data_IF_188556319476
#
_entry.id   IF_188556319476
#
_cell.length_a   1.000
_cell.length_b   1.000
_cell.length_c   1.000
_cell.angle_alpha   90.00
_cell.angle_beta   90.00
_cell.angle_gamma   90.00
#
_symmetry.space_group_name_H-M   'P 1'
#
loop_
_entity.id
_entity.type
_entity.pdbx_description
1 polymer ?
#
# COMPACT_ATOMS: atom_id res chain seq x y z
N UNK A 1 -8.34 -11.13 -9.57
CA UNK A 1 -8.32 -9.46 -9.96
C UNK A 1 -9.48 -8.81 -10.25
N UNK A 2 -10.67 -8.66 -9.35
CA UNK A 2 -12.22 -8.52 -10.20
C UNK A 2 -11.73 -7.24 -10.57
N UNK A 3 -11.16 -6.22 -10.11
CA UNK A 3 -10.72 -5.09 -11.73
C UNK A 3 -10.83 -5.41 -12.44
N UNK A 4 -10.12 -6.71 -13.18
CA UNK A 4 -9.66 -6.87 -14.65
C UNK A 4 -11.36 -7.44 -15.42
N UNK A 5 -11.97 -7.87 -14.76
CA UNK A 5 -13.49 -8.18 -15.19
C UNK A 5 -14.32 -6.83 -15.51
N UNK A 6 -14.03 -5.73 -14.42
CA UNK A 6 -14.69 -4.37 -14.71
C UNK A 6 -14.78 -3.50 -15.79
N UNK A 7 -13.00 -2.68 -15.94
CA UNK A 7 -12.40 -2.18 -16.62
C UNK A 7 -11.22 -2.53 -17.35
N UNK A 8 -11.05 -2.22 -18.46
CA UNK A 8 -9.54 -2.32 -19.40
C UNK A 8 -8.44 -1.65 -18.55
N UNK A 9 -8.50 -0.72 -17.84
CA UNK A 9 -7.60 -0.17 -16.42
C UNK A 9 -7.08 -0.98 -15.15
N UNK A 10 -8.23 -1.59 -15.07
CA UNK A 10 -8.34 -2.85 -14.14
C UNK A 10 -6.88 -3.11 -13.89
N UNK A 11 -6.42 -3.68 -14.63
CA UNK A 11 -5.05 -4.23 -15.28
C UNK A 11 -3.82 -3.90 -14.34
N UNK A 12 -3.84 -1.78 -14.57
CA UNK A 12 -2.66 -1.47 -13.93
C UNK A 12 -3.45 -1.75 -12.27
N UNK A 13 -4.63 -1.23 -11.57
CA UNK A 13 -4.75 -1.09 -10.48
C UNK A 13 -4.50 -2.59 -9.91
N UNK A 14 -4.72 -3.95 -10.47
CA UNK A 14 -4.07 -5.44 -10.14
C UNK A 14 -2.63 -5.36 -10.01
N UNK A 15 -1.92 -4.70 -10.58
CA UNK A 15 -0.39 -4.02 -11.00
C UNK A 15 0.15 -3.91 -9.77
N UNK A 16 -0.49 -2.47 -9.01
CA UNK A 16 -0.59 -2.01 -8.22
C UNK A 16 -0.36 -2.56 -6.36
N UNK A 17 -1.66 -3.52 -6.74
CA UNK A 17 -1.88 -4.74 -5.77
C UNK A 17 -1.14 -5.49 -5.12
N UNK A 18 -0.25 -5.95 -6.43
CA UNK A 18 0.57 -6.77 -6.54
C UNK A 18 1.96 -6.45 -6.23
N UNK A 19 2.34 -5.65 -6.77
CA UNK A 19 3.28 -4.81 -5.95
C UNK A 19 3.88 -4.90 -4.66
N UNK A 20 2.69 -4.05 -4.47
CA UNK A 20 2.37 -4.00 -2.76
C UNK A 20 2.89 -5.10 -2.14
N UNK A 21 2.36 -6.35 -2.39
CA UNK A 21 1.82 -7.37 -1.92
C UNK A 21 3.13 -7.87 -1.90
N UNK A 22 3.69 -8.05 -2.77
CA UNK A 22 5.69 -8.22 -2.95
C UNK A 22 6.27 -7.44 -2.41
N UNK A 23 6.13 -6.45 -2.03
CA UNK A 23 7.35 -5.62 -1.12
C UNK A 23 6.85 -5.49 -0.37
N UNK A 24 5.79 -6.17 0.64
CA UNK A 24 5.90 -6.12 1.80
C UNK A 24 5.52 -7.61 2.32
N UNK A 25 5.52 -8.51 1.66
CA UNK A 25 6.32 -9.58 1.45
C UNK A 25 7.44 -10.26 1.61
N UNK A 26 8.38 -9.21 1.19
CA UNK A 26 9.90 -9.40 1.16
C UNK A 26 10.21 -8.34 2.51
N UNK A 27 9.60 -7.68 2.90
CA UNK A 27 10.15 -7.29 4.00
C UNK A 27 9.13 -8.39 5.68
N UNK A 28 8.85 -9.75 5.23
CA UNK A 28 8.47 -10.15 6.21
C UNK A 28 7.30 -9.73 7.41
N UNK A 29 7.47 -10.62 8.47
CA UNK A 29 6.21 -10.29 9.36
C UNK A 29 6.29 -8.94 10.61
N UNK A 30 7.58 -8.27 9.48
CA UNK A 30 7.57 -6.87 10.95
C UNK A 30 7.36 -5.94 9.36
N UNK A 31 6.65 -6.07 8.42
CA UNK A 31 6.74 -4.96 7.60
C UNK A 31 6.46 -4.13 7.94
N UNK A 32 5.16 -3.76 8.63
CA UNK A 32 4.51 -2.65 9.22
C UNK A 32 5.47 -1.82 10.23
N UNK A 33 6.42 -2.31 10.73
CA UNK A 33 7.32 -1.52 11.73
C UNK A 33 8.54 -0.96 10.69
N UNK A 34 8.63 -1.80 9.53
CA UNK A 34 10.06 -1.58 8.86
C UNK A 34 10.59 -0.34 8.01
N UNK A 35 9.31 0.21 8.27
CA UNK A 35 9.87 1.68 7.00
C UNK A 35 10.09 2.92 8.29
N UNK A 36 10.75 3.30 8.38
CA UNK A 36 11.50 4.50 9.25
C UNK A 36 10.65 5.46 8.39
N UNK A 37 10.29 6.21 8.98
CA UNK A 37 9.71 7.85 9.10
C UNK A 37 8.45 7.81 8.24
N UNK A 38 7.23 7.31 8.40
CA UNK A 38 6.64 7.42 7.73
C UNK A 38 5.76 9.09 7.07
N UNK A 39 4.95 9.52 6.47
CA UNK A 39 4.72 10.56 6.65
C UNK A 39 3.26 10.86 7.42
N UNK A 40 2.95 11.62 8.37
CA UNK A 40 1.68 11.79 9.40
C UNK A 40 0.37 10.92 9.35
N UNK A 41 -0.03 11.40 8.12
CA UNK A 41 -1.23 11.05 7.56
C UNK A 41 -1.15 9.29 6.87
N UNK A 42 -0.08 8.87 6.67
CA UNK A 42 0.22 7.29 6.49
C UNK A 42 0.11 6.45 7.77
N UNK A 43 0.68 7.62 8.76
CA UNK A 43 0.70 6.71 10.13
C UNK A 43 -0.13 6.14 10.45
N UNK A 44 -1.26 7.74 10.42
CA UNK A 44 -2.60 7.79 11.15
C UNK A 44 -3.42 6.51 10.30
N UNK A 45 -3.35 6.28 9.27
CA UNK A 45 -3.97 4.87 8.35
C UNK A 45 -3.28 3.46 8.86
N UNK A 46 -2.03 3.55 9.00
CA UNK A 46 -1.83 2.20 9.03
C UNK A 46 -1.21 1.90 10.75
N UNK A 47 -2.01 3.11 11.46
CA UNK A 47 -2.11 2.54 12.86
C UNK A 47 -2.57 1.53 13.53
N UNK A 48 -2.12 1.27 14.77
CA UNK A 48 -2.44 -0.36 15.09
C UNK A 48 -3.30 -1.40 13.94
N UNK A 49 -2.20 -1.40 12.68
CA UNK A 49 -2.03 -2.15 11.70
C UNK A 49 -3.08 -2.23 10.96
N UNK A 50 -3.89 -0.80 10.66
CA UNK A 50 -4.95 -0.48 9.86
C UNK A 50 -6.39 -0.43 11.02
N UNK A 51 -6.75 -0.66 12.19
CA UNK A 51 -7.72 -0.95 13.00
C UNK A 51 -7.86 0.93 13.27
N UNK A 52 -7.44 1.68 12.54
CA UNK A 52 -7.82 3.07 13.14
C UNK A 52 -9.12 3.32 12.10
N UNK A 53 -10.41 4.64 12.19
CA UNK A 53 -11.28 4.64 11.12
C UNK A 53 -10.70 4.49 9.78
N UNK A 54 -9.26 5.35 9.72
CA UNK A 54 -9.19 5.66 8.51
C UNK A 54 -8.50 4.26 7.52
N UNK A 55 -7.72 4.03 8.46
CA UNK A 55 -7.18 2.02 8.12
C UNK A 55 -8.55 1.50 7.94
N UNK A 56 -9.47 1.01 8.33
CA UNK A 56 -10.91 0.48 7.95
C UNK A 56 -11.60 1.10 6.59
N UNK A 57 -11.66 1.80 6.48
CA UNK A 57 -12.13 2.83 5.40
C UNK A 57 -11.23 2.30 4.49
N UNK A 58 -9.79 2.71 4.04
CA UNK A 58 -8.90 2.06 3.47
C UNK A 58 -8.74 0.76 3.17
N UNK A 59 -9.11 -0.11 3.82
CA UNK A 59 -9.58 -1.98 3.46
C UNK A 59 -11.03 -1.79 3.10
N UNK A 60 -11.53 -1.27 3.29
CA UNK A 60 -13.29 -1.51 2.77
C UNK A 60 -13.06 -0.85 1.01
N UNK A 61 -12.13 -0.07 0.99
CA UNK A 61 -12.27 0.67 -0.61
C UNK A 61 -11.46 -0.32 -1.19
N UNK A 62 -10.17 -0.84 -0.60
CA UNK A 62 -9.77 -1.63 -1.60
C UNK A 62 -10.37 -2.92 -1.72
N UNK A 63 -11.23 -3.87 -1.01
CA UNK A 63 -11.92 -5.30 -1.13
C UNK A 63 -13.02 -4.92 -1.51
N UNK A 64 -14.07 -3.68 -0.89
CA UNK A 64 -15.32 -3.68 -1.21
C UNK A 64 -15.49 -2.93 -2.45
N UNK A 65 -15.06 -2.24 -3.11
CA UNK A 65 -15.36 -1.44 -4.11
C UNK A 65 -15.10 -2.35 -5.34
N UNK A 66 -14.24 -3.32 -5.77
CA UNK A 66 -14.16 -4.07 -6.23
C UNK A 66 -15.59 -5.11 -6.74
N UNK A 67 -16.29 -5.49 -5.70
CA UNK A 67 -17.12 -6.30 -5.12
C UNK A 67 -18.21 -5.45 -5.32
N UNK A 68 -18.10 -4.57 -4.89
CA UNK A 68 -19.76 -3.22 -4.94
C UNK A 68 -19.83 -2.78 -6.69
N UNK A 69 -19.26 -2.55 -7.32
CA UNK A 69 -18.93 -2.32 -8.68
C UNK A 69 -19.08 -3.79 -9.45
N UNK A 70 -18.57 -5.19 -8.89
CA UNK A 70 -19.32 -5.98 -9.80
C UNK A 70 -20.75 -6.20 -9.48
N UNK A 71 -20.97 -5.78 -8.60
CA UNK A 71 -22.94 -6.09 -8.33
C UNK A 71 -24.00 -4.95 -8.85
N UNK A 72 -22.76 -3.81 -9.17
CA UNK A 72 -23.05 -2.72 -10.08
C UNK A 72 -23.90 -2.93 -11.46
N UNK A 73 -22.60 -3.78 -12.05
CA UNK A 73 -22.52 -4.51 -13.47
C UNK A 73 -23.76 -5.23 -13.60
N UNK A 74 -23.48 -6.30 -12.54
CA UNK A 74 -24.73 -7.30 -12.97
C UNK A 74 -25.95 -6.73 -12.26
N UNK A 75 -26.27 -5.85 -12.23
CA UNK A 75 -27.55 -5.38 -11.39
C UNK A 75 -28.19 -5.64 -10.10
N UNK A 76 -27.51 -6.17 -9.33
CA UNK A 76 -27.89 -6.69 -8.11
C UNK A 76 -28.18 -6.01 -7.29
N UNK A 77 -27.51 -4.56 -7.38
CA UNK A 77 -28.58 -3.61 -6.28
C UNK A 77 -29.42 -2.89 -6.43
N UNK A 78 -30.15 -3.12 -7.79
CA UNK A 78 -30.68 -2.20 -8.29
C UNK A 78 -32.21 -2.34 -7.53
N UNK A 79 -32.82 -3.82 -6.66
CA UNK A 79 -34.05 -3.75 -6.35
C UNK A 79 -33.68 -3.17 -4.57
N UNK A 80 -32.59 -3.00 -4.35
CA UNK A 80 -32.34 -2.79 -3.23
C UNK A 80 -32.27 -1.11 -2.63
N UNK A 81 -31.87 -0.42 -4.05
CA UNK A 81 -31.22 0.56 -3.68
C UNK A 81 -31.27 1.46 -5.15
N UNK A 82 -31.82 3.08 -5.00
CA UNK A 82 -32.11 3.62 -5.97
C UNK A 82 -30.45 4.22 -6.69
N UNK A 83 -30.34 4.53 -8.20
CA UNK A 83 -29.49 4.86 -8.42
C UNK A 83 -28.41 6.14 -7.84
N UNK A 84 -29.11 7.21 -7.43
CA UNK A 84 -28.50 8.17 -6.57
C UNK A 84 -27.95 7.44 -5.43
N UNK A 85 -28.52 6.95 -4.66
CA UNK A 85 -27.65 6.26 -3.83
C UNK A 85 -26.55 4.93 -3.90
N UNK A 86 -26.39 4.72 -4.81
CA UNK A 86 -25.45 3.43 -5.11
C UNK A 86 -23.93 5.00 -5.31
N UNK A 87 -24.19 5.48 -6.15
CA UNK A 87 -23.62 6.39 -6.94
C UNK A 87 -22.99 6.77 -5.11
N UNK A 88 -23.80 7.69 -4.20
CA UNK A 88 -22.87 7.85 -3.27
C UNK A 88 -21.96 6.67 -2.80
N UNK A 89 -22.62 5.73 -2.70
CA UNK A 89 -21.89 4.79 -1.92
C UNK A 89 -20.47 4.38 -2.78
N UNK A 90 -20.67 4.54 -4.00
CA UNK A 90 -19.39 4.52 -5.25
C UNK A 90 -18.91 5.67 -4.53
N UNK A 91 -19.26 6.34 -4.27
CA UNK A 91 -18.07 7.45 -4.30
C UNK A 91 -17.07 7.52 -2.85
N UNK A 92 -18.17 7.04 -2.00
CA UNK A 92 -17.05 6.77 -0.70
C UNK A 92 -16.06 5.95 -0.88
N UNK A 93 -16.25 4.27 -1.58
CA UNK A 93 -15.95 3.46 -1.55
C UNK A 93 -14.45 3.86 -2.31
N UNK A 94 -14.99 4.40 -3.56
CA UNK A 94 -13.46 5.03 -4.14
C UNK A 94 -12.75 6.25 -3.58
N UNK A 95 -13.33 6.74 -2.79
CA UNK A 95 -12.54 7.95 -1.96
C UNK A 95 -11.66 7.00 -1.16
N UNK A 96 -12.40 6.03 -0.57
CA UNK A 96 -11.35 5.02 0.74
C UNK A 96 -10.53 4.09 -0.21
N UNK A 97 -10.30 4.04 -1.35
CA UNK A 97 -9.71 2.78 -2.78
C UNK A 97 -8.55 4.34 -2.60
N UNK A 98 -9.08 5.60 -2.65
CA UNK A 98 -7.89 6.81 -3.59
C UNK A 98 -6.91 6.09 -1.66
N UNK A 99 -7.35 7.22 -1.19
CA UNK A 99 -6.79 6.79 0.06
C UNK A 99 -5.88 5.51 0.29
N UNK A 100 -5.95 4.42 -0.04
CA UNK A 100 -5.40 3.75 -0.11
C UNK A 100 -4.11 3.21 -0.94
N UNK A 101 -4.55 3.93 -2.02
CA UNK A 101 -3.98 3.67 -3.35
C UNK A 101 -2.64 4.57 -2.78
N UNK A 102 -2.93 5.89 -2.63
CA UNK A 102 -1.52 7.09 -1.80
C UNK A 102 -0.70 6.08 -0.99
N UNK A 103 -1.50 5.13 0.20
CA UNK A 103 -0.37 4.59 1.21
C UNK A 103 0.14 3.54 0.48
N UNK A 104 0.09 2.48 -0.45
CA UNK A 104 0.53 1.76 -1.67
C UNK A 104 1.81 2.51 -2.30
N UNK A 105 1.30 3.13 -2.94
CA UNK A 105 2.63 4.27 -3.75
C UNK A 105 3.60 4.70 -2.69
N UNK A 106 3.33 5.19 -1.61
CA UNK A 106 4.28 5.97 -0.45
C UNK A 106 5.23 4.61 -0.15
N UNK A 107 4.41 3.33 0.29
CA UNK A 107 5.12 1.98 0.77
C UNK A 107 6.18 1.38 -0.56
N UNK A 108 5.91 1.34 -2.10
CA UNK A 108 6.25 1.08 -3.05
C UNK A 108 7.35 1.89 -3.15
N UNK A 109 7.67 3.21 -3.00
CA UNK A 109 8.60 4.04 -3.01
C UNK A 109 9.35 4.59 -2.42
N UNK A 110 9.17 4.14 -0.67
CA UNK A 110 9.88 3.51 0.20
C UNK A 110 11.02 2.41 0.22
N UNK A 111 10.38 1.48 -0.27
CA UNK A 111 11.24 0.07 -0.63
C UNK A 111 12.05 0.33 -1.71
N UNK A 112 11.83 0.89 -2.55
CA UNK A 112 12.48 1.28 -3.39
C UNK A 112 13.85 2.05 -3.44
N UNK A 113 13.62 2.67 -2.62
CA UNK A 113 14.75 3.77 -1.86
C UNK A 113 15.59 2.77 -0.56
N UNK A 114 15.30 1.83 -0.27
CA UNK A 114 15.71 1.12 0.91
C UNK A 114 16.87 0.37 -0.32
N UNK A 115 15.91 -0.49 -1.27
CA UNK A 115 16.73 -1.17 -2.08
C UNK A 115 18.15 -0.38 -2.69
N UNK A 116 17.84 0.88 -3.04
CA UNK A 116 18.74 1.50 -3.49
C UNK A 116 20.10 1.89 -2.62
N UNK A 117 19.89 2.41 -1.24
CA UNK A 117 20.50 2.52 -0.06
C UNK A 117 21.17 1.09 -0.06
N UNK A 118 20.54 -0.02 0.12
CA UNK A 118 21.10 -1.46 0.66
C UNK A 118 22.32 -1.45 -0.76
N UNK A 119 22.12 -1.32 -2.17
CA UNK A 119 23.26 -1.37 -3.14
C UNK A 119 23.93 -0.46 -3.13
N UNK A 120 24.06 1.09 -3.03
CA UNK A 120 24.77 1.57 -2.76
C UNK A 120 26.06 1.25 -1.52
N UNK A 121 25.47 0.73 -0.42
CA UNK A 121 26.23 0.27 0.60
C UNK A 121 27.38 -0.98 0.36
N UNK A 122 26.67 -1.94 -0.27
CA UNK A 122 27.28 -3.06 -1.01
C UNK A 122 28.44 -3.15 -1.80
N UNK A 123 27.66 -1.71 -3.03
CA UNK A 123 29.23 -1.36 -3.91
C UNK A 123 29.98 -0.53 -3.17
N UNK A 124 30.25 -0.04 -1.68
CA UNK A 124 31.41 0.77 -1.19
C UNK A 124 32.34 -0.44 -0.56
N UNK A 125 33.71 -0.33 -0.77
CA UNK A 125 34.45 -0.82 -0.17
C UNK A 125 34.28 -0.82 0.84
N UNK A 126 34.84 -1.92 1.83
CA UNK A 126 34.53 -2.04 3.23
C UNK A 126 35.67 -1.14 4.33
N UNK A 127 35.02 -0.05 4.98
CA UNK A 127 36.02 0.70 5.47
C UNK A 127 36.98 -0.22 6.45
N UNK A 128 38.28 -0.50 6.17
CA UNK A 128 38.97 -0.84 6.56
C UNK A 128 39.25 0.14 8.13
N UNK A 129 38.76 -0.69 9.30
CA UNK A 129 39.01 -0.04 10.29
C UNK A 129 40.62 -0.72 10.67
N UNK A 130 41.61 0.19 10.02
CA UNK A 130 42.73 0.27 10.59
C UNK A 130 42.59 0.07 12.08
N UNK A 131 43.40 -0.38 13.16
CA UNK A 131 43.55 -0.65 14.70
C UNK A 131 44.20 0.26 14.56
N UNK A 132 44.39 1.38 15.42
CA UNK A 132 45.33 2.59 15.49
C UNK A 132 46.38 1.59 16.66
N UNK A 133 47.46 1.45 16.02
CA UNK A 133 48.62 0.07 16.89
C UNK A 133 48.94 1.35 18.02
N UNK A 134 49.11 0.74 19.11
CA UNK A 134 49.52 1.57 20.80
C UNK A 134 50.98 1.42 20.57
N UNK A 135 51.40 2.82 20.20
CA UNK A 135 52.78 3.09 20.42
C UNK A 135 52.95 3.67 21.93
N UNK A 136 53.20 2.17 22.79
CA UNK A 136 54.10 2.81 23.80
C UNK A 136 55.24 2.11 23.53
N UNK A 137 56.26 3.15 23.89
CA UNK A 137 57.48 3.43 24.53
C UNK A 137 58.34 4.73 24.46
#
# INVERSE_FOLDING_TARGET
MLWTLLYKWGYFISAVEWMVFVCTHSLGAKWKTAQSNPPSWVQIVMAQGFKTPAGVFAICGLHGLPVWLYGMNEHLWSPFMSHHSQMAVTGILVSGRALCMGVEVWFITSHIKDLLAEHDQKRSPPQSTEPMMEDTD
#
